data_IF_366294866192
#
_entry.id   IF_366294866192
#
_cell.length_a   1.000
_cell.length_b   1.000
_cell.length_c   1.000
_cell.angle_alpha   90.00
_cell.angle_beta   90.00
_cell.angle_gamma   90.00
#
_symmetry.space_group_name_H-M   'P 1'
#
loop_
_entity.id
_entity.type
_entity.pdbx_description
1 polymer ?
#
# COMPACT_ATOMS: atom_id res chain seq x y z
N UNK A 1 -15.11 -17.76 12.21
CA UNK A 1 -15.92 -16.32 12.55
C UNK A 1 -15.39 -15.60 13.23
N UNK A 2 -15.27 -14.21 12.69
CA UNK A 2 -14.48 -12.86 13.11
C UNK A 2 -13.83 -13.32 14.37
N UNK A 3 -12.38 -13.15 13.88
CA UNK A 3 -11.21 -13.73 15.22
C UNK A 3 -10.73 -12.58 15.43
N UNK A 4 -10.80 -11.68 14.63
CA UNK A 4 -10.31 -10.43 14.56
C UNK A 4 -10.92 -9.29 14.99
N UNK A 5 -12.44 -9.60 15.98
CA UNK A 5 -13.51 -9.02 15.94
C UNK A 5 -14.69 -8.44 14.83
N UNK A 6 -15.82 -7.84 15.39
CA UNK A 6 -17.12 -8.58 14.33
C UNK A 6 -16.91 -6.88 13.20
N UNK A 7 -16.88 -7.62 12.00
CA UNK A 7 -17.19 -7.29 10.65
C UNK A 7 -15.89 -8.06 10.12
N UNK A 8 -14.98 -8.37 10.59
CA UNK A 8 -13.81 -8.74 10.09
C UNK A 8 -13.88 -9.76 8.92
N UNK A 9 -14.51 -10.33 8.73
CA UNK A 9 -14.75 -11.76 7.69
C UNK A 9 -15.67 -10.54 6.60
N UNK A 10 -16.48 -10.08 7.07
CA UNK A 10 -16.55 -9.00 5.73
C UNK A 10 -16.19 -7.53 5.07
N UNK A 11 -15.11 -7.35 5.86
CA UNK A 11 -14.37 -6.70 5.43
C UNK A 11 -12.92 -7.26 4.45
N UNK A 12 -12.89 -8.42 4.97
CA UNK A 12 -11.68 -9.55 4.09
C UNK A 12 -12.37 -9.99 2.78
N UNK A 13 -13.79 -10.11 2.92
CA UNK A 13 -14.69 -10.51 1.20
C UNK A 13 -14.81 -9.13 0.70
N UNK A 14 -14.96 -7.69 0.81
CA UNK A 14 -15.37 -7.10 0.17
C UNK A 14 -15.21 -5.26 1.15
N UNK A 15 -13.90 -5.16 1.31
CA UNK A 15 -13.59 -4.17 1.87
C UNK A 15 -13.48 -3.11 0.77
N UNK A 16 -14.39 -1.98 0.02
CA UNK A 16 -14.04 -1.08 -0.51
C UNK A 16 -12.97 0.14 -0.77
N UNK A 17 -12.34 0.01 0.63
CA UNK A 17 -11.18 0.67 1.06
C UNK A 17 -10.06 0.16 0.47
N UNK A 18 -9.98 -1.13 0.31
CA UNK A 18 -8.89 -1.93 -0.29
C UNK A 18 -7.93 -1.51 -1.27
N UNK A 19 -8.78 -0.99 -2.88
CA UNK A 19 -8.53 -0.40 -4.17
C UNK A 19 -7.56 1.19 -3.37
N UNK A 20 -8.36 1.47 -2.42
CA UNK A 20 -7.38 3.15 -2.37
C UNK A 20 -6.24 2.92 -1.63
N UNK A 21 -5.99 2.00 -0.74
CA UNK A 21 -5.05 1.66 0.18
C UNK A 21 -3.95 1.11 -0.51
N UNK A 22 -4.60 0.26 -1.41
CA UNK A 22 -3.34 -0.35 -2.31
C UNK A 22 -2.58 0.59 -3.49
N UNK A 23 -3.67 1.65 -3.99
CA UNK A 23 -3.54 2.64 -4.76
C UNK A 23 -2.34 3.47 -3.86
N UNK A 24 -2.24 4.04 -3.10
CA UNK A 24 -1.97 4.40 -2.09
C UNK A 24 -0.07 4.17 -2.01
N UNK A 25 0.17 2.93 -1.20
CA UNK A 25 0.87 2.34 -1.22
C UNK A 25 1.71 2.29 -2.34
N UNK A 26 1.09 1.78 -3.72
CA UNK A 26 2.19 1.81 -5.01
C UNK A 26 2.77 2.99 -5.24
N UNK A 27 1.93 4.07 -4.74
CA UNK A 27 2.52 6.05 -5.62
C UNK A 27 3.87 6.06 -4.25
N UNK A 28 3.32 5.50 -3.21
CA UNK A 28 4.29 5.41 -2.15
C UNK A 28 5.55 5.01 -2.70
N UNK A 29 5.81 3.63 -2.86
CA UNK A 29 6.63 2.91 -3.35
C UNK A 29 7.34 3.38 -4.90
N UNK A 30 6.65 4.09 -5.62
CA UNK A 30 6.94 4.25 -6.79
C UNK A 30 7.82 6.23 -6.45
N UNK A 31 7.08 6.39 -5.37
CA UNK A 31 8.05 8.06 -5.31
C UNK A 31 9.72 7.23 -4.41
N UNK A 32 9.66 6.26 -3.64
CA UNK A 32 10.90 5.83 -2.92
C UNK A 32 11.66 5.47 -3.79
N UNK A 33 11.11 4.53 -4.93
CA UNK A 33 11.78 3.95 -5.91
C UNK A 33 13.05 5.42 -6.46
N UNK A 34 11.73 6.37 -6.99
CA UNK A 34 12.48 7.94 -7.67
C UNK A 34 13.37 8.33 -6.88
N UNK A 35 13.15 8.44 -5.05
CA UNK A 35 14.18 9.00 -4.52
C UNK A 35 15.50 8.44 -4.71
N UNK A 36 15.52 6.94 -4.52
CA UNK A 36 16.44 5.86 -4.32
C UNK A 36 17.23 6.56 -5.79
N UNK A 37 16.63 5.94 -7.00
CA UNK A 37 17.23 6.29 -8.45
C UNK A 37 18.18 7.57 -8.61
N UNK A 38 17.28 9.07 -7.88
CA UNK A 38 18.22 9.91 -7.86
C UNK A 38 19.65 10.16 -6.77
N UNK A 39 19.01 9.49 -5.99
CA UNK A 39 20.41 9.46 -4.99
C UNK A 39 21.93 8.48 -5.64
N UNK A 40 21.27 7.43 -6.81
CA UNK A 40 21.98 6.61 -7.40
C UNK A 40 23.11 6.78 -8.49
N UNK A 41 22.17 8.15 -9.21
CA UNK A 41 22.68 9.36 -10.18
C UNK A 41 23.34 10.52 -9.40
N UNK A 42 23.15 10.65 -8.01
CA UNK A 42 24.40 11.59 -8.13
C UNK A 42 25.76 11.08 -7.50
N UNK A 43 25.89 10.16 -7.36
CA UNK A 43 27.05 9.35 -7.45
C UNK A 43 27.95 8.68 -7.94
N UNK A 44 27.67 9.16 -9.44
CA UNK A 44 28.70 9.12 -10.27
C UNK A 44 29.54 10.26 -10.70
#
# INVERSE_FOLDING_TARGET
FDAAGAGACLKRYSDPSFFKMEWATSELMKAEKVKREKKTTKSK
#
